data_IF_309280638590
#
_entry.id   IF_309280638590
#
_cell.length_a   1.000
_cell.length_b   1.000
_cell.length_c   1.000
_cell.angle_alpha   90.00
_cell.angle_beta   90.00
_cell.angle_gamma   90.00
#
_symmetry.space_group_name_H-M   'P 1'
#
loop_
_entity.id
_entity.type
_entity.pdbx_description
1 polymer ?
#
# COMPACT_ATOMS: atom_id res chain seq x y z
N UNK A 1 -39.40 -9.30 -7.19
CA UNK A 1 -38.63 -9.54 -5.63
C UNK A 1 -37.39 -9.89 -6.46
N UNK A 2 -36.25 -9.21 -6.96
CA UNK A 2 -34.75 -10.35 -7.39
C UNK A 2 -34.34 -8.80 -8.77
N UNK A 3 -34.51 -8.37 -9.37
CA UNK A 3 -33.82 -7.39 -10.11
C UNK A 3 -33.40 -6.37 -9.66
N UNK A 4 -33.73 -5.70 -8.42
CA UNK A 4 -32.97 -4.68 -7.70
C UNK A 4 -32.17 -5.18 -6.53
N UNK A 5 -31.76 -6.61 -6.39
CA UNK A 5 -30.86 -7.37 -5.64
C UNK A 5 -29.69 -7.17 -6.46
N UNK A 6 -30.26 -8.00 -7.25
CA UNK A 6 -29.10 -8.23 -8.50
C UNK A 6 -28.32 -7.11 -8.37
N UNK A 7 -29.22 -5.70 -9.29
CA UNK A 7 -28.43 -4.66 -8.92
C UNK A 7 -27.49 -3.85 -8.20
N UNK A 8 -28.09 -4.12 -6.97
CA UNK A 8 -27.14 -3.86 -5.51
C UNK A 8 -25.74 -4.10 -5.75
N UNK A 9 -26.18 -5.63 -5.94
CA UNK A 9 -25.26 -6.64 -5.54
C UNK A 9 -23.95 -6.13 -6.46
N UNK A 10 -23.92 -6.00 -8.04
CA UNK A 10 -23.45 -5.41 -9.18
C UNK A 10 -22.71 -4.38 -8.55
N UNK A 11 -23.41 -3.05 -8.20
CA UNK A 11 -23.12 -1.82 -7.86
C UNK A 11 -21.75 -1.61 -6.55
N UNK A 12 -22.46 -2.61 -5.76
CA UNK A 12 -21.27 -3.11 -4.57
C UNK A 12 -19.84 -3.64 -5.05
N UNK A 13 -19.87 -4.98 -6.23
CA UNK A 13 -18.55 -4.76 -6.50
C UNK A 13 -17.89 -4.31 -7.50
N UNK A 14 -19.01 -3.71 -8.19
CA UNK A 14 -17.86 -2.36 -9.02
C UNK A 14 -17.14 -1.54 -8.32
N UNK A 15 -18.33 -0.62 -6.88
CA UNK A 15 -17.19 -0.19 -5.86
C UNK A 15 -16.22 -0.34 -5.19
N UNK A 16 -16.36 -1.99 -4.96
CA UNK A 16 -15.21 -2.60 -4.45
C UNK A 16 -14.01 -3.13 -5.41
N UNK A 17 -14.04 -2.88 -6.74
CA UNK A 17 -13.21 -3.56 -7.45
C UNK A 17 -12.47 -2.28 -7.90
N UNK A 18 -13.09 -0.75 -7.35
CA UNK A 18 -12.39 0.52 -7.63
C UNK A 18 -11.96 1.17 -6.68
N UNK A 19 -11.62 0.26 -5.92
CA UNK A 19 -11.00 0.94 -4.23
C UNK A 19 -10.12 0.18 -4.31
N UNK A 20 -8.95 0.41 -5.12
CA UNK A 20 -7.23 0.59 -5.17
C UNK A 20 -6.86 0.68 -3.76
N UNK A 21 -6.66 -0.08 -2.77
CA UNK A 21 -6.18 0.33 -1.87
C UNK A 21 -4.64 0.90 -1.72
N UNK A 22 -4.81 2.55 -1.30
CA UNK A 22 -3.23 2.98 -1.40
C UNK A 22 -2.75 2.57 -0.13
N UNK A 23 -2.59 1.30 -0.45
CA UNK A 23 -1.11 0.54 0.18
C UNK A 23 0.41 1.45 0.43
N UNK A 24 0.73 1.75 0.50
CA UNK A 24 2.44 2.06 0.31
C UNK A 24 3.58 1.28 1.28
N UNK A 25 4.24 1.35 0.28
CA UNK A 25 5.62 0.16 0.41
C UNK A 25 6.03 0.33 1.77
N UNK A 26 6.78 -0.58 2.63
CA UNK A 26 7.38 -0.98 4.02
C UNK A 26 8.84 -1.20 3.06
N UNK A 27 9.65 -0.04 3.82
CA UNK A 27 10.82 -0.05 4.00
C UNK A 27 11.88 -0.35 5.33
N UNK A 28 12.29 -1.28 5.23
CA UNK A 28 13.49 -1.91 6.52
C UNK A 28 14.27 -1.24 6.71
N UNK A 29 14.73 -0.06 7.69
CA UNK A 29 16.01 0.83 7.82
C UNK A 29 17.15 0.08 7.97
N UNK A 30 18.19 0.09 7.13
CA UNK A 30 19.16 -0.21 7.06
C UNK A 30 19.57 -1.76 6.38
N UNK A 31 18.26 -2.17 5.65
CA UNK A 31 17.64 -3.85 5.35
C UNK A 31 18.46 -4.65 6.70
N UNK A 32 18.83 -5.58 6.02
CA UNK A 32 19.17 -6.20 7.01
C UNK A 32 20.22 -6.32 8.28
N UNK A 33 21.27 -5.09 8.02
CA UNK A 33 21.61 -4.74 8.85
C UNK A 33 20.94 -4.27 10.47
N UNK A 34 19.61 -3.39 9.61
CA UNK A 34 18.90 -2.46 10.57
C UNK A 34 19.52 -1.17 11.10
N UNK A 35 18.56 -1.13 11.68
CA UNK A 35 18.89 -0.05 12.36
C UNK A 35 20.22 0.41 13.62
N UNK A 36 21.21 1.10 12.92
CA UNK A 36 22.41 1.25 13.40
C UNK A 36 23.48 2.39 12.86
N UNK A 37 24.68 2.61 13.13
CA UNK A 37 25.78 3.84 12.55
C UNK A 37 26.08 3.30 11.27
N UNK A 38 26.30 4.26 10.30
CA UNK A 38 26.40 4.57 9.04
C UNK A 38 25.39 3.99 8.09
N UNK A 39 24.50 4.40 8.70
CA UNK A 39 23.37 3.66 7.58
C UNK A 39 22.44 5.05 6.92
N UNK A 40 23.15 6.11 7.25
CA UNK A 40 23.09 7.23 6.17
C UNK A 40 23.13 7.30 4.44
N UNK A 41 23.60 6.32 3.87
CA UNK A 41 23.52 5.62 2.60
C UNK A 41 22.78 5.05 2.24
N UNK A 42 21.57 4.15 3.13
CA UNK A 42 20.60 3.30 2.88
C UNK A 42 19.44 3.87 2.31
N UNK A 43 18.89 5.38 2.30
CA UNK A 43 17.95 5.77 0.96
C UNK A 43 18.59 5.78 -0.68
N UNK A 44 19.97 6.07 -0.77
CA UNK A 44 20.65 5.85 -1.60
C UNK A 44 19.69 4.85 -2.57
N UNK A 45 19.38 5.39 -4.19
CA UNK A 45 18.40 4.68 -5.07
C UNK A 45 16.74 4.26 -4.70
N UNK A 46 16.43 4.66 -3.37
CA UNK A 46 15.32 4.25 -3.07
C UNK A 46 13.84 5.70 -3.64
N UNK A 47 12.91 5.15 -3.76
CA UNK A 47 11.94 6.74 -4.37
C UNK A 47 10.70 6.19 -2.73
N UNK A 48 10.57 7.38 -2.09
CA UNK A 48 9.82 7.15 -1.30
C UNK A 48 8.25 7.97 -1.90
N UNK A 49 7.51 7.32 -1.89
CA UNK A 49 6.07 7.53 -2.14
C UNK A 49 5.07 8.42 -0.53
N UNK A 50 4.69 9.08 -0.60
CA UNK A 50 3.58 9.00 0.23
C UNK A 50 2.72 8.31 0.42
N UNK A 51 2.58 7.85 1.95
CA UNK A 51 2.04 6.52 2.55
C UNK A 51 3.19 5.42 3.00
N UNK A 52 4.17 5.15 2.07
CA UNK A 52 5.41 4.26 2.34
C UNK A 52 5.48 4.48 3.95
N UNK A 53 5.70 3.43 4.62
CA UNK A 53 6.46 3.01 6.07
C UNK A 53 7.80 2.85 6.36
N UNK A 54 8.41 3.37 6.99
CA UNK A 54 10.25 3.10 7.19
C UNK A 54 9.90 2.09 8.46
N UNK A 55 10.12 0.88 8.65
CA UNK A 55 10.61 0.72 9.95
C UNK A 55 11.72 -0.29 10.35
#
# INVERSE_FOLDING_TARGET
MGRGCALLVVAVLCFLSHFEGACGATYVVGDRRGWTFNVANWPDRKIFRAGDVLS
#
